data_IF_718052805226
#
_entry.id   IF_718052805226
#
_cell.length_a   1.000
_cell.length_b   1.000
_cell.length_c   1.000
_cell.angle_alpha   90.00
_cell.angle_beta   90.00
_cell.angle_gamma   90.00
#
_symmetry.space_group_name_H-M   'P 1'
#
loop_
_entity.id
_entity.type
_entity.pdbx_description
1 polymer ?
#
# COMPACT_ATOMS: atom_id res chain seq x y z
N UNK A 1 62.73 46.52 18.41
CA UNK A 1 61.93 46.51 19.72
C UNK A 1 60.63 45.44 19.50
N UNK A 2 60.42 44.17 19.00
CA UNK A 2 59.57 43.66 18.48
C UNK A 2 58.99 42.73 19.67
N UNK A 3 57.46 42.41 19.39
CA UNK A 3 56.59 41.72 20.50
C UNK A 3 55.33 41.65 19.39
N UNK A 4 55.81 40.72 18.85
CA UNK A 4 54.38 39.41 17.81
C UNK A 4 54.06 38.54 19.07
N UNK A 5 52.88 38.78 19.55
CA UNK A 5 52.10 37.97 20.18
C UNK A 5 51.28 36.64 19.04
N UNK A 6 52.33 35.60 19.81
CA UNK A 6 51.91 34.49 18.94
C UNK A 6 50.52 33.76 19.79
N UNK A 7 49.22 34.35 18.83
CA UNK A 7 48.45 33.59 19.54
C UNK A 7 48.16 31.79 18.87
N UNK A 8 48.68 30.68 19.86
CA UNK A 8 48.15 29.33 19.44
C UNK A 8 47.09 29.50 19.21
N UNK A 9 46.42 28.96 18.12
CA UNK A 9 45.34 28.35 17.66
C UNK A 9 45.29 26.95 18.77
N UNK A 10 43.75 26.57 19.34
CA UNK A 10 44.07 25.56 19.75
C UNK A 10 43.58 23.87 18.39
N UNK A 11 44.46 23.19 18.90
CA UNK A 11 45.00 21.99 17.39
C UNK A 11 44.01 21.30 18.25
N UNK A 12 42.51 21.19 17.95
CA UNK A 12 41.77 20.42 18.13
C UNK A 12 41.81 19.12 17.28
N UNK A 13 43.13 17.38 17.76
CA UNK A 13 43.15 16.68 17.52
C UNK A 13 42.20 15.32 17.61
N UNK A 14 41.72 15.26 17.17
CA UNK A 14 40.24 14.26 17.23
C UNK A 14 41.04 12.62 16.97
N UNK A 15 41.71 11.87 17.64
CA UNK A 15 42.20 10.94 17.40
C UNK A 15 41.32 9.85 16.11
N UNK A 16 41.71 8.88 15.39
CA UNK A 16 41.32 8.68 14.72
C UNK A 16 39.89 7.29 15.31
N UNK A 17 40.81 7.30 16.51
CA UNK A 17 40.26 6.00 17.31
C UNK A 17 38.93 6.63 17.81
N UNK A 18 38.73 8.47 18.26
CA UNK A 18 37.67 8.23 18.81
C UNK A 18 36.82 8.86 17.58
N UNK A 19 37.52 9.14 16.06
CA UNK A 19 36.21 9.57 15.12
C UNK A 19 35.84 8.47 14.91
N UNK A 20 36.57 7.02 15.01
CA UNK A 20 35.67 5.74 14.14
C UNK A 20 34.77 5.04 15.81
N UNK A 21 35.05 5.70 16.73
CA UNK A 21 34.09 5.06 18.11
C UNK A 21 32.63 5.70 17.83
N UNK A 22 32.53 7.06 17.66
CA UNK A 22 31.63 8.02 17.27
C UNK A 22 31.12 7.56 16.39
N UNK A 23 31.82 7.67 14.77
CA UNK A 23 31.23 7.26 13.54
C UNK A 23 30.16 5.85 14.16
N UNK A 24 30.78 4.36 14.48
CA UNK A 24 30.36 3.39 15.11
C UNK A 24 29.22 3.62 15.85
N UNK A 25 28.87 4.44 17.21
CA UNK A 25 27.83 4.46 17.77
C UNK A 25 26.70 5.15 17.24
N UNK A 26 26.94 6.33 16.21
CA UNK A 26 26.12 7.19 16.33
C UNK A 26 25.88 7.14 14.85
N UNK A 27 25.69 6.20 14.01
CA UNK A 27 25.49 5.50 12.69
C UNK A 27 24.44 5.15 12.89
N UNK A 28 24.45 4.14 13.83
CA UNK A 28 23.31 2.63 14.33
C UNK A 28 22.30 3.25 15.26
N UNK A 29 22.69 4.39 16.04
CA UNK A 29 21.68 5.11 17.01
C UNK A 29 21.00 5.79 15.28
N UNK A 30 21.35 6.65 14.54
CA UNK A 30 20.70 7.74 13.43
C UNK A 30 20.04 6.59 12.73
N UNK A 31 20.50 5.81 12.25
CA UNK A 31 19.56 4.11 11.52
C UNK A 31 18.62 4.04 12.02
N UNK A 32 18.60 3.78 13.79
CA UNK A 32 17.44 3.06 14.41
C UNK A 32 16.29 4.46 14.42
N UNK A 33 16.73 5.61 14.80
CA UNK A 33 15.80 6.63 14.36
C UNK A 33 14.91 7.02 13.47
N UNK A 34 15.90 6.90 12.34
CA UNK A 34 14.88 6.91 10.79
C UNK A 34 14.16 5.85 10.50
N UNK A 35 14.83 4.81 11.16
CA UNK A 35 13.79 3.69 10.95
C UNK A 35 12.36 3.62 11.96
N UNK A 36 12.37 4.11 12.91
CA UNK A 36 11.67 4.46 13.69
C UNK A 36 10.74 6.06 13.40
N UNK A 37 11.06 7.09 13.02
CA UNK A 37 10.55 7.70 12.38
C UNK A 37 9.99 8.08 11.09
N UNK A 38 10.19 6.67 10.03
CA UNK A 38 9.72 5.69 9.19
C UNK A 38 8.70 4.45 9.27
N UNK A 39 9.25 3.90 10.69
CA UNK A 39 7.76 3.16 10.78
C UNK A 39 6.77 3.75 11.52
N UNK A 40 6.30 4.32 11.00
CA UNK A 40 4.80 4.45 11.14
C UNK A 40 4.03 3.62 10.43
N UNK A 41 4.90 2.19 9.07
CA UNK A 41 4.80 1.44 8.23
C UNK A 41 5.70 0.23 8.42
N UNK A 42 5.92 -0.35 9.18
CA UNK A 42 6.23 -1.84 9.03
C UNK A 42 5.39 -2.38 8.90
N UNK A 43 5.64 -3.97 8.37
CA UNK A 43 4.19 -4.60 7.90
C UNK A 43 3.78 -5.20 9.12
N UNK A 44 2.58 -5.52 9.51
CA UNK A 44 2.52 -5.66 10.74
C UNK A 44 1.74 -7.35 10.26
N UNK A 45 2.23 -8.02 10.49
CA UNK A 45 2.36 -9.38 10.46
C UNK A 45 1.41 -9.59 11.70
N UNK A 46 0.15 -8.79 11.71
CA UNK A 46 -1.06 -9.53 12.95
C UNK A 46 -0.99 -10.92 12.45
N UNK A 47 -0.93 -11.44 13.98
CA UNK A 47 -0.97 -12.53 14.80
C UNK A 47 -2.70 -12.62 14.42
N UNK A 48 -2.62 -13.73 12.86
CA UNK A 48 -4.21 -13.89 12.28
C UNK A 48 -3.91 -15.20 13.47
N UNK A 49 -4.72 -14.98 14.69
CA UNK A 49 -4.91 -16.34 15.34
C UNK A 49 -6.29 -15.98 16.13
N UNK A 50 -7.42 -17.24 16.57
CA UNK A 50 -8.47 -17.35 16.70
C UNK A 50 -9.88 -16.05 16.66
N UNK A 51 -9.79 -15.44 16.62
CA UNK A 51 -10.72 -14.59 16.72
C UNK A 51 -11.25 -13.63 15.24
N UNK A 52 -10.82 -14.18 14.25
CA UNK A 52 -11.48 -13.98 12.77
C UNK A 52 -12.25 -14.51 12.55
N UNK A 53 -12.18 -16.06 12.59
CA UNK A 53 -13.01 -16.92 12.07
C UNK A 53 -14.39 -17.00 12.50
N UNK A 54 -15.49 -15.57 13.21
CA UNK A 54 -16.20 -15.21 13.26
C UNK A 54 -17.05 -14.60 12.14
N UNK A 55 -16.32 -13.52 12.12
CA UNK A 55 -16.38 -12.70 11.20
C UNK A 55 -16.46 -13.12 9.75
N UNK A 56 -15.43 -13.80 9.04
CA UNK A 56 -15.08 -14.44 8.19
C UNK A 56 -16.01 -15.22 7.51
N UNK A 57 -16.46 -16.25 8.41
CA UNK A 57 -17.85 -17.61 7.96
C UNK A 57 -19.14 -16.29 7.48
N UNK A 58 -19.39 -15.68 8.49
CA UNK A 58 -20.67 -14.51 8.28
C UNK A 58 -20.81 -13.85 7.05
N UNK A 59 -19.44 -13.16 6.10
CA UNK A 59 -19.45 -12.24 5.05
C UNK A 59 -18.54 -13.26 3.87
N UNK A 60 -19.04 -14.87 4.04
CA UNK A 60 -19.05 -15.37 2.50
C UNK A 60 -17.26 -16.12 2.26
N UNK A 61 -16.29 -14.92 3.24
CA UNK A 61 -14.86 -14.82 2.46
C UNK A 61 -14.26 -16.38 2.69
N UNK A 62 -14.96 -17.08 3.82
CA UNK A 62 -14.20 -18.30 4.12
C UNK A 62 -14.76 -19.45 2.83
N UNK A 63 -15.74 -19.45 2.53
CA UNK A 63 -16.38 -20.44 1.42
C UNK A 63 -15.64 -19.94 -0.06
N UNK A 64 -15.37 -18.54 -0.06
CA UNK A 64 -14.86 -18.01 -1.14
C UNK A 64 -13.00 -18.35 -1.38
N UNK A 65 -12.91 -18.28 -0.54
CA UNK A 65 -11.28 -18.62 -0.33
C UNK A 65 -10.90 -19.96 -0.53
N UNK A 66 -12.11 -20.74 -0.49
CA UNK A 66 -11.42 -22.22 -0.31
C UNK A 66 -11.88 -22.44 -1.46
N UNK A 67 -12.72 -21.94 -2.85
CA UNK A 67 -13.01 -21.99 -3.68
C UNK A 67 -11.76 -21.51 -4.60
N UNK A 68 -11.18 -20.29 -4.24
CA UNK A 68 -9.92 -20.15 -4.58
C UNK A 68 -9.00 -21.03 -4.81
N UNK A 69 -8.66 -21.50 -3.44
CA UNK A 69 -7.71 -22.82 -3.15
C UNK A 69 -7.91 -23.63 -3.78
N UNK A 70 -9.15 -24.36 -4.00
CA UNK A 70 -9.75 -25.85 -4.64
C UNK A 70 -8.89 -25.36 -6.11
N UNK A 71 -9.42 -24.44 -6.57
CA UNK A 71 -9.73 -24.55 -8.13
C UNK A 71 -9.27 -23.05 -8.29
N UNK A 72 -7.77 -22.73 -8.36
CA UNK A 72 -7.54 -21.06 -8.85
C UNK A 72 -7.81 -21.13 -10.41
N UNK A 73 -8.35 -20.35 -10.38
CA UNK A 73 -9.01 -19.50 -11.61
C UNK A 73 -9.58 -17.92 -11.70
N UNK A 74 -10.08 -17.66 -12.61
CA UNK A 74 -10.13 -16.01 -13.03
C UNK A 74 -11.74 -15.90 -11.86
N UNK A 75 -12.55 -16.65 -12.20
CA UNK A 75 -13.76 -16.69 -11.71
C UNK A 75 -13.64 -16.44 -9.84
N UNK A 76 -13.65 -17.84 -9.15
CA UNK A 76 -12.83 -17.92 -8.02
C UNK A 76 -12.05 -16.74 -7.51
N UNK A 77 -10.86 -16.00 -7.99
CA UNK A 77 -10.53 -14.84 -7.56
C UNK A 77 -11.48 -13.47 -7.62
N UNK A 78 -12.36 -13.80 -8.76
CA UNK A 78 -13.08 -12.35 -9.27
C UNK A 78 -14.27 -12.37 -7.63
N UNK A 79 -14.64 -13.57 -7.49
CA UNK A 79 -15.69 -14.12 -6.10
C UNK A 79 -14.68 -13.57 -5.18
N UNK A 80 -13.84 -14.04 -4.35
CA UNK A 80 -12.86 -13.74 -3.60
C UNK A 80 -13.21 -12.41 -3.41
N UNK A 81 -12.69 -11.46 -4.56
CA UNK A 81 -12.31 -10.04 -4.21
C UNK A 81 -13.72 -9.42 -3.70
N UNK A 82 -14.79 -10.10 -4.32
CA UNK A 82 -16.25 -9.58 -4.06
C UNK A 82 -16.54 -9.76 -2.70
N UNK A 83 -16.12 -11.02 -2.25
CA UNK A 83 -16.80 -11.31 -0.38
C UNK A 83 -15.73 -10.17 0.07
N UNK A 84 -14.54 -10.05 -0.09
CA UNK A 84 -13.67 -9.27 0.70
C UNK A 84 -14.29 -8.03 0.71
N UNK A 85 -14.60 -6.79 -0.51
CA UNK A 85 -15.43 -5.91 -0.82
C UNK A 85 -16.63 -6.02 0.06
N UNK A 86 -17.45 -7.03 0.24
CA UNK A 86 -18.73 -7.29 0.77
C UNK A 86 -18.87 -6.59 2.42
N UNK A 87 -17.35 -7.35 2.65
CA UNK A 87 -16.72 -7.16 4.35
C UNK A 87 -16.32 -5.64 4.64
N UNK A 88 -16.21 -5.18 3.58
CA UNK A 88 -15.45 -3.70 3.83
C UNK A 88 -13.85 -4.27 3.59
N UNK A 89 -13.15 -5.24 3.41
CA UNK A 89 -11.92 -5.14 3.39
C UNK A 89 -11.40 -4.94 2.47
N UNK A 90 -11.10 -3.63 1.81
CA UNK A 90 -10.77 -2.97 0.55
C UNK A 90 -9.75 -3.66 -0.25
N UNK A 91 -8.70 -3.38 0.64
CA UNK A 91 -7.17 -3.93 -0.15
C UNK A 91 -7.04 -5.51 -0.08
N UNK A 92 -7.73 -6.23 0.18
CA UNK A 92 -7.73 -7.99 0.24
C UNK A 92 -8.77 -8.13 -1.06
N UNK A 93 -9.76 -7.49 -1.29
CA UNK A 93 -10.35 -7.36 -2.83
C UNK A 93 -9.84 -6.72 -3.88
N UNK A 94 -8.49 -5.61 -3.67
CA UNK A 94 -7.61 -5.64 -4.65
C UNK A 94 -6.61 -6.43 -4.86
N UNK A 95 -6.56 -7.02 -3.60
CA UNK A 95 -5.15 -8.15 -3.87
C UNK A 95 -6.06 -9.28 -4.55
N UNK A 96 -7.06 -9.85 -4.34
CA UNK A 96 -7.81 -10.93 -5.16
C UNK A 96 -8.56 -10.58 -6.18
N UNK A 97 -8.55 -9.52 -6.87
CA UNK A 97 -8.90 -8.89 -7.92
C UNK A 97 -7.64 -9.01 -9.08
N UNK A 98 -6.72 -8.55 -8.45
CA UNK A 98 -5.33 -8.22 -9.16
C UNK A 98 -4.51 -10.14 -9.37
N UNK A 99 -4.77 -11.14 -8.38
CA UNK A 99 -4.87 -12.00 -9.48
C UNK A 99 -5.52 -12.59 -10.13
N UNK A 100 -7.05 -12.62 -10.08
CA UNK A 100 -7.88 -12.84 -11.15
C UNK A 100 -7.57 -12.07 -12.54
N UNK A 101 -6.75 -11.16 -12.50
CA UNK A 101 -6.16 -10.62 -13.43
C UNK A 101 -5.21 -11.03 -14.08
N UNK A 102 -4.18 -11.83 -13.65
CA UNK A 102 -2.97 -12.94 -13.88
C UNK A 102 -3.91 -14.24 -14.41
N UNK A 103 -4.62 -14.27 -14.34
CA UNK A 103 -5.46 -15.01 -15.12
C UNK A 103 -6.31 -14.30 -16.10
N UNK A 104 -7.00 -13.33 -16.17
CA UNK A 104 -7.91 -12.85 -17.22
C UNK A 104 -7.21 -11.36 -17.08
N UNK A 105 -5.93 -10.69 -18.13
CA UNK A 105 -5.47 -9.45 -18.23
C UNK A 105 -6.31 -8.18 -18.81
N UNK A 106 -7.15 -9.05 -19.67
CA UNK A 106 -8.28 -8.05 -20.23
C UNK A 106 -9.22 -7.96 -19.70
N UNK A 107 -9.67 -8.26 -18.38
CA UNK A 107 -10.95 -8.44 -17.83
C UNK A 107 -11.07 -6.80 -17.15
N UNK A 108 -12.27 -6.02 -18.10
CA UNK A 108 -12.93 -4.72 -17.61
C UNK A 108 -13.58 -4.53 -16.40
N UNK A 109 -14.05 -5.84 -16.09
CA UNK A 109 -14.90 -6.11 -14.85
C UNK A 109 -14.02 -6.18 -13.54
N UNK A 110 -12.38 -6.92 -13.80
CA UNK A 110 -11.96 -6.64 -12.72
C UNK A 110 -10.96 -5.44 -12.52
N UNK A 111 -10.93 -4.64 -13.36
CA UNK A 111 -10.43 -3.45 -13.12
C UNK A 111 -11.68 -2.50 -12.61
N UNK A 112 -12.71 -2.56 -12.95
CA UNK A 112 -13.71 -1.43 -12.48
C UNK A 112 -13.78 -2.24 -10.92
N UNK A 113 -14.05 -3.28 -10.57
CA UNK A 113 -14.08 -3.73 -8.90
C UNK A 113 -13.03 -3.10 -8.54
N UNK A 114 -11.89 -2.83 -8.95
CA UNK A 114 -10.27 -2.89 -8.35
C UNK A 114 -10.62 -1.27 -7.88
N UNK A 115 -11.22 -0.45 -8.82
CA UNK A 115 -11.56 0.95 -8.73
C UNK A 115 -12.72 1.28 -7.99
N UNK A 116 -13.37 0.58 -7.53
CA UNK A 116 -14.86 0.70 -6.89
C UNK A 116 -14.02 0.67 -5.24
N UNK A 117 -12.93 -0.88 -5.05
CA UNK A 117 -12.19 -0.51 -3.90
C UNK A 117 -11.36 0.39 -3.45
N UNK A 118 -10.30 1.30 -4.29
CA UNK A 118 -10.05 2.43 -3.85
C UNK A 118 -10.82 3.82 -3.56
N UNK A 119 -11.88 3.46 -4.79
CA UNK A 119 -13.04 4.43 -4.41
C UNK A 119 -13.42 4.52 -2.72
N UNK A 120 -13.53 3.08 -2.44
CA UNK A 120 -14.31 3.41 -1.19
C UNK A 120 -13.09 3.69 0.19
N UNK A 121 -11.76 3.60 -0.30
CA UNK A 121 -10.59 4.06 0.27
C UNK A 121 -10.40 5.39 0.33
N UNK A 122 -11.06 6.32 -0.72
CA UNK A 122 -10.65 7.76 -0.81
C UNK A 122 -9.82 7.21 -1.73
N UNK A 123 -8.70 6.50 -2.06
CA UNK A 123 -7.80 7.03 -2.68
C UNK A 123 -7.86 7.03 -4.38
N UNK A 124 -8.63 8.35 -5.04
CA UNK A 124 -8.87 8.80 -5.84
C UNK A 124 -7.74 8.78 -7.01
N UNK A 125 -6.99 8.81 -7.26
CA UNK A 125 -6.03 8.36 -8.27
C UNK A 125 -5.94 7.26 -8.80
N UNK A 126 -5.61 6.52 -7.81
CA UNK A 126 -6.03 4.70 -8.04
C UNK A 126 -6.87 4.52 -8.42
N UNK A 127 -8.29 4.88 -7.99
CA UNK A 127 -9.42 4.65 -9.16
C UNK A 127 -9.70 5.30 -9.99
N UNK A 128 -9.39 6.34 -10.61
CA UNK A 128 -9.10 6.99 -11.74
C UNK A 128 -7.92 5.81 -12.90
N UNK A 129 -7.05 5.82 -12.37
CA UNK A 129 -6.30 4.66 -13.16
C UNK A 129 -7.05 3.33 -13.39
N UNK A 130 -7.64 2.88 -12.29
CA UNK A 130 -8.32 1.49 -12.41
C UNK A 130 -9.05 1.51 -13.50
N UNK A 131 -10.54 2.42 -13.13
CA UNK A 131 -11.38 3.09 -14.39
C UNK A 131 -10.84 3.29 -15.74
N UNK A 132 -9.51 3.80 -15.98
CA UNK A 132 -9.28 4.06 -17.35
C UNK A 132 -8.41 2.87 -17.88
N UNK A 133 -8.39 1.96 -17.04
CA UNK A 133 -7.42 0.62 -17.54
C UNK A 133 -9.19 -0.13 -17.90
N UNK A 134 -10.10 -0.16 -17.15
CA UNK A 134 -11.37 -1.04 -17.39
C UNK A 134 -11.88 -0.31 -18.81
N UNK A 135 -11.95 1.24 -19.47
CA UNK A 135 -12.48 1.57 -20.38
C UNK A 135 -11.29 1.47 -21.33
N UNK A 136 -10.19 1.32 -21.00
CA UNK A 136 -9.71 1.01 -22.45
C UNK A 136 -9.49 -0.67 -22.69
N UNK A 137 -10.76 -1.12 -22.40
CA UNK A 137 -11.21 -2.85 -22.56
C UNK A 137 -12.47 -2.59 -23.11
N UNK A 138 -13.17 -2.53 -22.43
CA UNK A 138 -14.46 -1.80 -22.41
C UNK A 138 -14.93 -0.20 -22.39
N UNK A 139 -15.06 0.13 -23.94
CA UNK A 139 -15.00 1.86 -23.43
C UNK A 139 -16.66 2.10 -23.11
N UNK A 140 -17.25 1.42 -23.37
CA UNK A 140 -18.95 1.22 -23.04
C UNK A 140 -19.42 1.11 -21.62
N UNK A 141 -18.64 0.48 -21.12
CA UNK A 141 -19.31 -0.25 -19.72
C UNK A 141 -19.34 1.13 -18.49
N UNK A 142 -20.81 1.56 -18.55
CA UNK A 142 -21.12 2.88 -17.54
C UNK A 142 -20.86 2.70 -16.20
N UNK A 143 -20.50 1.56 -15.49
CA UNK A 143 -20.24 1.81 -14.32
C UNK A 143 -18.54 2.44 -14.11
N UNK A 144 -17.79 2.00 -14.94
CA UNK A 144 -16.81 2.73 -15.04
C UNK A 144 -16.75 3.87 -15.46
N UNK A 145 -17.01 4.38 -16.27
CA UNK A 145 -17.30 6.25 -17.11
C UNK A 145 -18.34 6.53 -15.26
N UNK A 146 -18.70 5.91 -14.82
CA UNK A 146 -19.75 7.13 -13.36
C UNK A 146 -18.54 7.12 -12.43
N UNK A 147 -17.89 5.77 -12.58
CA UNK A 147 -16.44 5.44 -11.04
C UNK A 147 -16.10 6.66 -11.23
N UNK A 148 -15.48 6.60 -12.58
CA UNK A 148 -14.48 7.84 -13.11
C UNK A 148 -14.95 9.14 -12.91
N UNK A 149 -16.16 9.68 -13.24
CA UNK A 149 -16.54 11.11 -12.99
C UNK A 149 -16.80 11.36 -11.33
N UNK A 150 -17.41 10.44 -11.18
CA UNK A 150 -17.62 10.62 -9.19
C UNK A 150 -15.32 10.42 -8.78
N UNK A 151 -14.60 9.74 -9.06
CA UNK A 151 -13.47 9.78 -8.67
C UNK A 151 -12.60 11.15 -8.92
N UNK A 152 -12.61 11.96 -10.24
CA UNK A 152 -12.28 13.00 -10.69
C UNK A 152 -12.99 14.15 -10.01
N UNK A 153 -14.15 14.25 -9.27
CA UNK A 153 -14.65 15.27 -9.19
C UNK A 153 -14.27 15.28 -7.18
N UNK A 154 -14.30 13.69 -6.67
CA UNK A 154 -13.83 13.62 -5.08
C UNK A 154 -12.16 13.92 -5.50
N UNK A 155 -11.47 13.97 -6.49
CA UNK A 155 -10.35 14.31 -5.99
C UNK A 155 -10.11 15.70 -6.33
N UNK A 156 -10.43 16.74 -6.88
CA UNK A 156 -10.93 17.88 -7.08
C UNK A 156 -10.98 18.69 -5.72
N UNK A 157 -12.46 17.91 -5.21
CA UNK A 157 -12.70 18.58 -3.59
C UNK A 157 -11.95 17.98 -3.15
N UNK A 158 -11.13 17.17 -2.92
CA UNK A 158 -10.27 16.34 -1.84
C UNK A 158 -8.81 17.52 -1.55
N UNK A 159 -8.69 18.32 -2.69
CA UNK A 159 -7.58 19.23 -2.54
C UNK A 159 -5.94 18.25 -3.06
N UNK A 160 -6.28 16.69 -3.10
CA UNK A 160 -5.43 15.46 -3.15
C UNK A 160 -5.01 15.46 -4.89
#
# INVERSE_FOLDING_TARGET
MSTETNVAEPSFKISYATAILTLVILIPIVYIVATNLSSSAAPQQQEVTKNQNITTAASGIEPALKAAESNPNYETYLNLGLAYYNAANYLESVSAWEKALEYNPQSAVAYNNIAAAYGALEMWNEEIAACEKALAIDPNMALAKNNLEWAKKMKAESGK
#
